data_IF_307411393773
#
_entry.id   IF_307411393773
#
_cell.length_a   1.000
_cell.length_b   1.000
_cell.length_c   1.000
_cell.angle_alpha   90.00
_cell.angle_beta   90.00
_cell.angle_gamma   90.00
#
_symmetry.space_group_name_H-M   'P 1'
#
loop_
_entity.id
_entity.type
_entity.pdbx_description
1 polymer ?
#
# COMPACT_ATOMS: atom_id res chain seq x y z
N UNK A 1 -9.82 -5.44 10.43
CA UNK A 1 -9.34 -7.02 11.46
C UNK A 1 -8.16 -7.70 11.08
N UNK A 2 -8.33 -8.78 11.48
CA UNK A 2 -7.40 -9.89 10.75
C UNK A 2 -7.92 -9.90 9.25
N UNK A 3 -8.87 -10.20 8.89
CA UNK A 3 -9.61 -10.22 7.70
C UNK A 3 -8.83 -9.07 6.17
N UNK A 4 -9.35 -7.78 6.99
CA UNK A 4 -8.92 -7.03 6.01
C UNK A 4 -6.90 -6.64 6.39
N UNK A 5 -6.80 -7.33 7.26
CA UNK A 5 -4.93 -7.48 7.11
C UNK A 5 -4.49 -8.70 6.41
N UNK A 6 -5.30 -9.71 6.27
CA UNK A 6 -4.98 -10.64 5.41
C UNK A 6 -5.05 -10.44 3.90
N UNK A 7 -6.60 -9.45 3.30
CA UNK A 7 -6.90 -9.10 2.13
C UNK A 7 -5.79 -8.00 1.52
N UNK A 8 -5.28 -7.21 2.61
CA UNK A 8 -4.56 -6.09 2.30
C UNK A 8 -2.99 -6.48 1.95
N UNK A 9 -2.39 -7.77 2.36
CA UNK A 9 -1.23 -8.45 2.16
C UNK A 9 -1.30 -9.23 0.87
N UNK A 10 -2.28 -9.72 0.68
CA UNK A 10 -2.34 -10.46 -0.37
C UNK A 10 -2.52 -9.52 -2.04
N UNK A 11 -3.44 -8.98 -1.51
CA UNK A 11 -3.63 -7.82 -2.76
C UNK A 11 -2.67 -6.60 -3.00
N UNK A 12 -1.92 -6.48 -1.98
CA UNK A 12 -0.01 -6.02 -2.17
C UNK A 12 0.60 -7.23 -2.91
N UNK A 13 1.16 -8.15 -2.58
CA UNK A 13 1.56 -9.54 -2.73
C UNK A 13 1.21 -9.65 -4.21
N UNK A 14 0.40 -9.54 -5.09
CA UNK A 14 -0.05 -9.89 -6.03
C UNK A 14 0.55 -8.62 -6.68
N UNK A 15 0.36 -7.39 -6.39
CA UNK A 15 0.87 -6.26 -7.46
C UNK A 15 2.49 -6.01 -7.59
N UNK A 16 2.94 -6.52 -6.11
CA UNK A 16 4.72 -6.37 -6.01
C UNK A 16 4.88 -7.69 -7.14
N UNK A 17 4.08 -8.98 -6.89
CA UNK A 17 4.64 -10.11 -7.75
C UNK A 17 4.50 -9.68 -9.25
N UNK A 18 3.35 -9.20 -9.73
CA UNK A 18 2.77 -8.66 -10.89
C UNK A 18 2.04 -9.94 -11.40
N UNK A 19 1.22 -10.37 -10.26
CA UNK A 19 -0.05 -11.13 -10.88
C UNK A 19 -1.47 -10.76 -10.71
N UNK A 20 -1.30 -9.71 -10.74
CA UNK A 20 -2.55 -8.45 -11.17
C UNK A 20 -2.47 -7.20 -11.59
N UNK A 21 -2.86 -6.84 -12.38
CA UNK A 21 -3.33 -5.22 -12.27
C UNK A 21 -2.58 -4.40 -11.82
N UNK A 22 -1.66 -3.77 -12.24
CA UNK A 22 -1.15 -2.60 -11.11
C UNK A 22 -2.77 -1.47 -10.78
N UNK A 23 -2.70 -2.24 -9.46
CA UNK A 23 -3.80 -0.79 -8.89
C UNK A 23 -3.67 -0.46 -7.55
N UNK A 24 -3.63 1.00 -7.54
CA UNK A 24 -3.49 1.84 -6.10
C UNK A 24 -4.20 0.87 -4.56
N UNK A 25 -3.41 0.38 -4.01
CA UNK A 25 -4.29 -0.08 -2.66
C UNK A 25 -4.24 1.43 -1.76
N UNK A 26 -4.96 1.81 -1.41
CA UNK A 26 -5.40 2.76 -0.66
C UNK A 26 -6.31 2.52 0.58
N UNK A 27 -5.37 2.79 1.90
CA UNK A 27 -5.52 2.59 2.92
C UNK A 27 -6.29 4.52 3.55
N UNK A 28 -7.28 4.08 4.25
CA UNK A 28 -8.35 4.90 4.63
C UNK A 28 -7.95 5.15 6.24
N UNK A 29 -7.74 6.05 6.69
CA UNK A 29 -7.49 6.94 8.26
C UNK A 29 -5.96 6.34 7.98
N UNK A 30 -5.35 7.80 8.33
CA UNK A 30 -3.92 7.86 8.40
C UNK A 30 -3.90 7.59 9.86
N UNK A 31 -4.23 7.49 10.67
CA UNK A 31 -4.18 7.45 12.20
C UNK A 31 -3.97 5.93 12.39
N UNK A 32 -4.91 5.37 11.90
CA UNK A 32 -5.03 3.39 11.94
C UNK A 32 -4.26 3.03 11.50
N UNK A 33 -3.61 3.52 10.32
CA UNK A 33 -2.57 2.63 9.79
C UNK A 33 -1.20 2.60 9.91
N UNK A 34 -1.01 4.03 10.55
CA UNK A 34 0.41 4.64 11.18
C UNK A 34 1.17 3.93 11.53
N UNK A 35 1.11 2.82 12.37
CA UNK A 35 1.68 2.27 13.28
C UNK A 35 1.90 0.94 12.60
N UNK A 36 1.21 0.36 11.36
CA UNK A 36 1.41 -0.33 10.68
C UNK A 36 2.56 0.06 9.36
N UNK A 37 2.57 1.25 9.25
CA UNK A 37 3.95 2.04 7.75
C UNK A 37 4.90 2.00 8.24
N UNK A 38 4.64 3.03 9.52
CA UNK A 38 5.95 2.77 10.41
C UNK A 38 7.09 1.49 11.07
N UNK A 39 6.12 0.30 11.67
CA UNK A 39 6.92 -0.85 11.16
C UNK A 39 7.45 -1.41 9.84
N UNK A 40 6.42 -1.38 8.92
CA UNK A 40 7.10 -1.60 7.25
C UNK A 40 8.41 -0.41 7.16
N UNK A 41 8.67 0.60 6.96
CA UNK A 41 9.50 1.39 7.34
C UNK A 41 10.95 1.05 7.85
N UNK A 42 10.30 0.65 9.27
CA UNK A 42 11.59 0.84 10.23
C UNK A 42 12.21 -0.62 10.18
N UNK A 43 11.53 -1.32 10.29
CA UNK A 43 11.86 -3.17 9.86
C UNK A 43 11.59 -3.47 8.87
N UNK A 44 10.62 -3.49 8.29
CA UNK A 44 10.90 -4.81 6.71
C UNK A 44 11.57 -3.73 5.92
N UNK A 45 11.52 -2.77 5.64
CA UNK A 45 12.37 -2.26 4.52
C UNK A 45 13.79 -1.89 5.30
N UNK A 46 14.40 -1.53 6.07
CA UNK A 46 16.03 -1.79 6.60
C UNK A 46 16.32 -3.52 6.66
N UNK A 47 15.65 -4.40 7.03
CA UNK A 47 15.75 -5.56 6.77
C UNK A 47 15.85 -6.11 5.46
N UNK A 48 15.72 -5.31 4.59
CA UNK A 48 15.56 -5.63 3.08
C UNK A 48 14.54 -6.71 2.72
N UNK A 49 13.66 -6.81 3.28
CA UNK A 49 12.43 -7.69 3.19
C UNK A 49 11.46 -7.31 2.24
N UNK A 50 11.26 -5.94 2.03
CA UNK A 50 10.71 -5.31 0.95
C UNK A 50 11.83 -4.13 0.28
N UNK A 51 10.93 -3.40 -0.76
CA UNK A 51 11.75 -2.52 -1.55
C UNK A 51 11.08 -0.77 -1.25
N UNK A 52 11.47 -0.03 -1.08
CA UNK A 52 11.09 1.25 -1.39
C UNK A 52 10.03 1.21 -2.30
N UNK A 53 9.99 0.52 -3.49
CA UNK A 53 8.91 1.00 -4.37
C UNK A 53 8.05 -0.36 -4.15
N UNK A 54 8.04 -1.48 -3.53
CA UNK A 54 6.71 -2.02 -2.44
C UNK A 54 5.76 -1.43 -1.78
N UNK A 55 6.43 -0.49 -1.04
CA UNK A 55 6.12 0.32 -0.06
C UNK A 55 4.85 2.04 -0.53
N UNK A 56 5.39 1.67 -2.13
CA UNK A 56 4.43 2.65 -2.62
C UNK A 56 3.39 2.18 -3.56
N UNK A 57 3.06 1.24 -3.17
CA UNK A 57 1.93 0.39 -3.72
C UNK A 57 0.62 0.77 -2.80
N UNK A 58 1.29 1.43 -1.46
CA UNK A 58 0.75 2.05 -0.73
C UNK A 58 0.06 3.39 -0.33
N UNK A 59 -1.29 3.80 -0.43
CA UNK A 59 -1.21 5.21 -0.53
C UNK A 59 -1.89 5.24 0.51
N UNK A 60 -1.64 6.34 1.57
CA UNK A 60 -2.75 6.67 2.67
C UNK A 60 -4.01 8.08 1.95
N UNK A 61 -5.52 7.98 2.98
CA UNK A 61 -5.95 9.02 2.39
C UNK A 61 -6.80 9.05 3.44
N UNK A 62 -6.80 10.54 4.03
CA UNK A 62 -8.15 10.84 4.66
C UNK A 62 -9.86 11.35 4.51
N UNK A 63 -9.54 11.60 3.28
CA UNK A 63 -11.17 12.23 2.53
C UNK A 63 -11.24 11.71 1.41
N UNK A 64 -12.20 11.14 1.63
CA UNK A 64 -12.64 10.60 -0.21
C UNK A 64 -12.17 11.62 -1.35
N UNK A 65 -11.81 13.23 -1.31
CA UNK A 65 -11.15 13.68 -2.06
C UNK A 65 -9.88 13.02 -3.01
N UNK A 66 -9.60 12.82 -1.65
CA UNK A 66 -7.84 12.43 -1.83
C UNK A 66 -7.93 10.71 -1.90
N UNK A 67 -9.09 9.88 -1.71
CA UNK A 67 -9.08 8.59 -2.69
C UNK A 67 -9.44 9.13 -3.73
N UNK A 68 -10.13 9.71 -4.66
CA UNK A 68 -10.14 10.15 -5.91
C UNK A 68 -9.27 10.58 -6.46
N UNK A 69 -8.56 11.41 -5.95
CA UNK A 69 -7.08 11.76 -6.56
C UNK A 69 -6.15 10.40 -6.37
N UNK A 70 -5.81 9.84 -5.96
CA UNK A 70 -5.36 8.33 -6.12
C UNK A 70 -5.71 7.60 -6.94
N UNK A 71 -7.16 7.63 -7.65
CA UNK A 71 -8.07 6.79 -8.63
C UNK A 71 -7.39 7.17 -9.62
N UNK A 72 -7.18 8.37 -9.84
CA UNK A 72 -7.07 9.30 -11.01
C UNK A 72 -6.29 9.53 -11.44
N UNK A 73 -4.93 9.74 -10.41
CA UNK A 73 -2.94 10.00 -11.09
C UNK A 73 -2.98 8.18 -11.64
N UNK A 74 -3.23 7.00 -11.77
CA UNK A 74 -3.31 5.94 -12.34
C UNK A 74 -2.28 5.31 -11.48
N UNK A 75 -2.08 4.16 -11.56
CA UNK A 75 -0.60 3.31 -10.41
C UNK A 75 0.19 4.08 -11.20
N UNK A 76 1.64 4.42 -10.03
CA UNK A 76 2.88 4.82 -11.29
C UNK A 76 3.06 3.58 -11.65
N UNK A 77 3.57 3.56 -13.29
CA UNK A 77 4.08 2.60 -14.32
C UNK A 77 4.74 1.64 -13.39
N UNK A 78 4.48 0.60 -13.32
CA UNK A 78 5.46 -0.29 -12.86
C UNK A 78 6.34 -0.42 -14.26
N UNK A 79 7.35 -0.33 -13.97
CA UNK A 79 8.66 -0.71 -15.07
C UNK A 79 8.51 -2.94 -14.87
#
# INVERSE_FOLDING_TARGET
GFGTLDELFEATTLVQTRRSRPIPIILLGSVYWQGLLDWLRQVVLTERRVSPRDLAILRIADTPEEVLRHLRVGSPALP
#
